data_IF_452891589066
#
_entry.id   IF_452891589066
#
_cell.length_a   1.000
_cell.length_b   1.000
_cell.length_c   1.000
_cell.angle_alpha   90.00
_cell.angle_beta   90.00
_cell.angle_gamma   90.00
#
_symmetry.space_group_name_H-M   'P 1'
#
loop_
_entity.id
_entity.type
_entity.pdbx_description
1 polymer ?
#
# COMPACT_ATOMS: atom_id res chain seq x y z
N UNK A 1 -14.59 20.55 5.76
CA UNK A 1 -15.50 19.73 5.27
C UNK A 1 -14.32 18.80 5.04
N UNK A 2 -14.13 17.68 5.64
CA UNK A 2 -13.53 16.52 5.08
C UNK A 2 -14.24 15.53 3.62
N UNK A 3 -13.45 15.57 3.12
CA UNK A 3 -13.35 14.68 1.79
C UNK A 3 -12.27 13.61 1.39
N UNK A 4 -12.60 12.38 1.43
CA UNK A 4 -11.97 11.62 0.93
C UNK A 4 -12.44 10.32 -0.32
N UNK A 5 -11.74 10.37 -1.14
CA UNK A 5 -11.61 9.61 -2.37
C UNK A 5 -10.73 8.70 -2.52
N UNK A 6 -11.52 7.23 -2.55
CA UNK A 6 -10.72 6.20 -2.42
C UNK A 6 -10.43 5.15 -3.61
N UNK A 7 -9.82 4.36 -4.04
CA UNK A 7 -10.13 3.45 -5.07
C UNK A 7 -10.22 2.18 -4.12
N UNK A 8 -11.39 1.60 -3.73
CA UNK A 8 -11.33 0.50 -3.16
C UNK A 8 -11.77 -0.92 -3.60
N UNK A 9 -11.76 -2.37 -3.23
CA UNK A 9 -12.67 -3.71 -3.63
C UNK A 9 -12.97 -3.48 -5.45
N UNK A 10 -11.57 -3.82 -5.81
CA UNK A 10 -11.70 -3.87 -7.39
C UNK A 10 -11.61 -2.76 -8.08
N UNK A 11 -10.60 -1.98 -7.77
CA UNK A 11 -10.34 0.06 -8.63
C UNK A 11 -12.14 0.54 -8.39
N UNK A 12 -12.55 0.47 -7.17
CA UNK A 12 -14.27 1.14 -7.93
C UNK A 12 -13.93 2.69 -6.64
N UNK A 13 -14.26 3.80 -7.26
CA UNK A 13 -13.80 5.05 -6.70
C UNK A 13 -15.10 5.22 -5.42
N UNK A 14 -14.76 5.40 -4.31
CA UNK A 14 -15.59 5.31 -3.65
C UNK A 14 -15.48 7.07 -2.64
N UNK A 15 -16.70 7.74 -2.51
CA UNK A 15 -15.87 9.05 -1.83
C UNK A 15 -16.85 8.62 -0.36
N UNK A 16 -16.08 9.04 0.53
CA UNK A 16 -16.43 9.45 2.02
C UNK A 16 -16.58 10.98 2.47
N UNK A 17 -17.37 11.30 2.91
CA UNK A 17 -17.78 13.05 3.68
C UNK A 17 -18.63 12.77 4.88
N UNK A 18 -17.51 13.61 6.08
CA UNK A 18 -17.95 13.80 7.17
C UNK A 18 -18.71 11.91 7.45
N UNK A 19 -17.17 11.06 7.37
CA UNK A 19 -17.81 9.96 7.79
C UNK A 19 -18.48 9.21 7.09
N UNK A 20 -19.26 9.38 5.97
CA UNK A 20 -20.01 8.74 5.14
C UNK A 20 -20.11 8.14 3.96
N UNK A 21 -20.12 7.45 3.87
CA UNK A 21 -20.11 6.31 2.25
C UNK A 21 -21.30 7.97 1.24
N UNK A 22 -20.69 8.70 0.49
CA UNK A 22 -21.77 9.36 -0.17
C UNK A 22 -21.77 8.48 -1.63
N UNK A 23 -20.75 8.19 -2.28
CA UNK A 23 -20.93 7.77 -3.66
C UNK A 23 -20.27 6.48 -3.60
N UNK A 24 -20.53 5.44 -4.62
CA UNK A 24 -19.77 4.36 -4.68
C UNK A 24 -19.90 3.87 -6.57
N UNK A 25 -18.54 4.26 -7.15
CA UNK A 25 -18.86 3.52 -8.70
C UNK A 25 -18.44 2.05 -9.07
N UNK A 26 -19.04 1.69 -9.99
CA UNK A 26 -18.73 0.38 -9.97
C UNK A 26 -17.12 -0.19 -10.07
N UNK A 27 -16.90 -1.45 -9.95
CA UNK A 27 -15.44 -2.15 -10.05
C UNK A 27 -15.60 -2.47 -11.25
N UNK A 28 -13.84 -2.49 -11.33
CA UNK A 28 -13.04 -2.67 -12.74
C UNK A 28 -13.35 -4.35 -12.87
N UNK A 29 -13.17 -5.22 -11.74
CA UNK A 29 -13.32 -6.92 -11.73
C UNK A 29 -14.64 -7.08 -10.60
N UNK A 30 -14.79 -8.68 -10.75
CA UNK A 30 -16.41 -8.88 -9.95
C UNK A 30 -15.70 -9.81 -8.94
N UNK A 31 -14.31 -10.27 -8.74
CA UNK A 31 -14.13 -10.72 -7.46
C UNK A 31 -12.68 -10.75 -7.34
N UNK A 32 -12.65 -10.83 -6.15
CA UNK A 32 -10.86 -10.78 -4.84
C UNK A 32 -11.38 -11.58 -3.88
N UNK A 33 -10.74 -12.68 -4.19
CA UNK A 33 -10.48 -14.03 -3.30
C UNK A 33 -9.71 -13.02 -1.70
N UNK A 34 -9.47 -11.93 -1.64
CA UNK A 34 -8.97 -11.62 -0.61
C UNK A 34 -9.69 -11.04 0.37
N UNK A 35 -10.60 -10.48 -0.18
CA UNK A 35 -12.31 -10.43 0.31
C UNK A 35 -13.57 -11.19 0.31
N UNK A 36 -13.07 -12.15 -0.54
CA UNK A 36 -13.78 -13.39 -0.39
C UNK A 36 -13.80 -13.86 0.87
N UNK A 37 -12.22 -14.14 1.14
CA UNK A 37 -11.85 -14.63 2.39
C UNK A 37 -12.12 -14.52 3.55
N UNK A 38 -11.97 -12.79 3.36
CA UNK A 38 -12.14 -11.81 5.09
C UNK A 38 -13.35 -11.47 5.12
N UNK A 39 -14.08 -11.04 4.35
CA UNK A 39 -15.44 -10.51 4.18
C UNK A 39 -16.58 -11.13 3.77
N UNK A 40 -16.45 -12.18 3.45
CA UNK A 40 -17.23 -13.07 2.56
C UNK A 40 -17.68 -12.99 1.02
N UNK A 41 -17.46 -11.61 0.73
CA UNK A 41 -17.87 -11.15 -0.43
C UNK A 41 -17.75 -11.98 -1.66
N UNK A 42 -18.81 -12.50 -2.56
CA UNK A 42 -18.83 -13.50 -3.52
C UNK A 42 -18.64 -12.46 -4.82
N UNK A 43 -19.35 -11.49 -4.77
CA UNK A 43 -19.05 -10.43 -6.13
C UNK A 43 -19.35 -9.20 -5.71
N UNK A 44 -18.40 -8.73 -6.27
CA UNK A 44 -17.91 -6.92 -6.15
C UNK A 44 -19.22 -6.19 -6.82
N UNK A 45 -20.30 -5.65 -6.09
CA UNK A 45 -21.11 -4.51 -6.35
C UNK A 45 -21.20 -3.69 -5.87
N UNK A 46 -21.94 -2.09 -5.95
CA UNK A 46 -21.62 -1.20 -5.49
C UNK A 46 -21.70 -1.30 -4.07
N UNK A 47 -23.04 -2.11 -3.63
CA UNK A 47 -23.46 -2.31 -2.76
C UNK A 47 -22.74 -3.07 -1.14
N UNK A 48 -22.04 -3.96 -1.78
CA UNK A 48 -21.40 -4.71 -1.34
C UNK A 48 -19.54 -4.22 -1.10
N UNK A 49 -19.22 -3.35 -1.82
CA UNK A 49 -18.46 -2.07 -1.72
C UNK A 49 -18.31 -1.32 -0.48
N UNK A 50 -19.96 -0.70 -0.68
CA UNK A 50 -20.60 0.17 0.33
C UNK A 50 -20.30 -0.20 1.76
N UNK A 51 -20.76 -1.12 2.23
CA UNK A 51 -21.46 -1.97 3.48
C UNK A 51 -19.86 -2.16 3.81
N UNK A 52 -18.77 -2.76 3.20
CA UNK A 52 -17.66 -3.10 3.14
C UNK A 52 -16.69 -1.75 3.45
N UNK A 53 -16.68 -0.71 3.27
CA UNK A 53 -16.36 0.76 3.58
C UNK A 53 -17.12 1.50 4.89
N UNK A 54 -18.18 1.37 4.79
CA UNK A 54 -18.91 1.22 6.40
C UNK A 54 -18.50 0.90 7.23
N UNK A 55 -18.33 -0.46 7.05
CA UNK A 55 -17.38 -1.58 7.89
C UNK A 55 -16.28 -1.25 8.50
N UNK A 56 -15.68 -0.68 7.94
CA UNK A 56 -13.98 0.05 7.78
C UNK A 56 -14.28 1.48 8.61
N UNK A 57 -15.48 1.85 8.66
CA UNK A 57 -15.36 3.68 9.44
C UNK A 57 -15.90 3.09 10.67
N UNK A 58 -17.11 2.16 10.80
CA UNK A 58 -17.25 1.64 11.99
C UNK A 58 -16.33 1.00 13.05
N UNK A 59 -15.25 -0.27 12.39
CA UNK A 59 -14.61 -1.12 13.06
C UNK A 59 -13.36 0.29 13.32
N UNK A 60 -12.78 0.75 12.37
CA UNK A 60 -11.31 1.33 12.90
C UNK A 60 -11.12 3.15 12.35
N UNK A 61 -12.39 3.52 12.95
CA UNK A 61 -12.37 4.96 11.74
C UNK A 61 -11.99 5.19 10.63
N UNK A 62 -11.66 4.48 9.77
CA UNK A 62 -11.28 4.73 8.17
C UNK A 62 -11.91 6.54 7.71
N UNK A 63 -10.95 7.11 7.35
CA UNK A 63 -11.74 8.38 7.09
C UNK A 63 -12.38 9.15 7.89
N UNK A 64 -12.00 9.30 9.11
CA UNK A 64 -12.46 9.99 10.23
C UNK A 64 -11.52 10.23 11.46
N UNK A 65 -11.78 11.25 11.93
CA UNK A 65 -10.64 11.67 13.35
C UNK A 65 -10.81 10.28 14.31
N UNK A 66 -11.30 9.16 14.04
CA UNK A 66 -11.77 8.23 15.49
C UNK A 66 -10.46 7.07 14.70
N UNK A 67 -10.01 7.19 13.38
CA UNK A 67 -8.77 6.40 13.20
C UNK A 67 -8.03 5.93 13.69
N UNK A 68 -7.91 4.40 13.85
CA UNK A 68 -6.89 3.89 14.76
C UNK A 68 -5.97 3.61 13.69
N UNK A 69 -4.84 4.86 14.03
CA UNK A 69 -3.41 4.26 13.56
C UNK A 69 -2.40 3.69 13.97
N UNK A 70 -2.45 2.79 15.11
CA UNK A 70 -1.18 1.66 15.22
C UNK A 70 -2.25 0.66 15.22
N UNK A 71 -1.67 -0.66 14.57
CA UNK A 71 -2.82 -1.51 14.04
C UNK A 71 -1.04 -2.74 14.16
N UNK A 72 -1.48 -4.26 14.31
CA UNK A 72 -1.03 -5.24 14.30
C UNK A 72 -0.91 -5.50 12.63
N UNK A 73 -0.59 -6.62 12.64
CA UNK A 73 -0.66 -7.46 11.32
C UNK A 73 -2.38 -8.11 11.00
N UNK A 74 -2.88 -7.71 9.84
CA UNK A 74 -4.07 -8.01 9.30
C UNK A 74 -3.85 -9.68 8.54
N UNK A 75 -2.47 -9.28 7.36
CA UNK A 75 -2.61 -10.32 7.22
C UNK A 75 -1.07 -11.39 7.23
N UNK A 76 -0.98 -12.44 6.98
CA UNK A 76 0.19 -12.81 7.37
C UNK A 76 1.41 -12.49 6.27
N UNK A 77 0.86 -11.84 5.27
CA UNK A 77 1.88 -11.60 3.97
C UNK A 77 1.02 -10.43 3.30
N UNK A 78 1.80 -8.95 3.02
CA UNK A 78 0.98 -8.00 2.44
C UNK A 78 2.42 -6.79 2.41
N UNK A 79 2.59 -5.96 1.58
CA UNK A 79 3.49 -4.77 1.56
C UNK A 79 3.65 -3.94 3.12
N UNK A 80 2.77 -3.62 3.52
CA UNK A 80 2.67 -3.07 4.64
C UNK A 80 3.35 -4.43 6.33
N UNK A 81 2.37 -5.47 5.47
CA UNK A 81 3.87 -6.86 6.78
C UNK A 81 4.78 -6.63 6.65
N UNK A 82 5.84 -6.57 5.14
CA UNK A 82 7.03 -6.49 4.49
C UNK A 82 7.78 -5.37 5.59
N UNK A 83 7.33 -4.31 5.41
CA UNK A 83 7.46 -2.64 5.86
C UNK A 83 7.49 -2.77 7.43
N UNK A 84 6.76 -3.49 8.07
CA UNK A 84 6.65 -3.37 9.09
C UNK A 84 7.31 -4.56 10.16
N UNK A 85 7.90 -5.37 9.46
CA UNK A 85 8.93 -6.27 9.70
C UNK A 85 10.46 -5.35 9.75
N UNK A 86 10.44 -4.53 8.55
CA UNK A 86 11.73 -4.02 8.10
C UNK A 86 12.00 -2.83 9.53
N UNK A 87 10.98 -2.21 9.59
CA UNK A 87 10.92 -1.38 10.95
C UNK A 87 11.59 -1.81 12.07
N UNK A 88 10.73 -2.95 12.56
CA UNK A 88 11.16 -4.20 13.63
C UNK A 88 12.84 -4.46 13.52
N UNK A 89 13.07 -4.29 12.77
CA UNK A 89 14.33 -5.55 12.45
C UNK A 89 15.17 -3.99 11.63
N UNK A 90 15.35 -3.09 12.14
CA UNK A 90 16.00 -1.93 11.74
C UNK A 90 16.83 -2.14 10.56
N UNK A 91 16.21 -2.38 9.77
CA UNK A 91 16.54 -2.68 8.04
C UNK A 91 16.41 -1.13 7.49
N UNK A 92 15.36 -0.36 7.36
CA UNK A 92 15.04 0.45 7.33
C UNK A 92 14.30 1.38 8.13
N UNK A 93 14.54 2.95 7.82
CA UNK A 93 14.63 4.22 9.43
C UNK A 93 13.29 4.23 9.23
N UNK A 94 12.91 4.37 8.38
CA UNK A 94 11.75 5.56 7.67
C UNK A 94 11.20 5.16 6.32
N UNK A 95 9.20 5.15 6.28
CA UNK A 95 8.54 4.34 5.20
C UNK A 95 7.84 5.97 4.80
N UNK A 96 7.68 6.45 3.50
CA UNK A 96 7.02 7.41 3.24
C UNK A 96 5.60 6.28 2.51
N UNK A 97 4.47 6.99 3.70
CA UNK A 97 3.12 6.28 2.82
C UNK A 97 1.92 7.38 3.10
N UNK A 98 0.88 7.10 2.23
CA UNK A 98 -0.21 7.66 2.48
C UNK A 98 -1.39 7.26 3.54
N UNK A 99 -1.67 8.22 4.08
CA UNK A 99 -2.67 7.89 5.19
C UNK A 99 -4.16 9.12 5.14
N UNK A 100 -5.12 8.47 4.67
CA UNK A 100 -6.54 9.53 4.55
C UNK A 100 -6.27 10.48 5.73
N UNK A 101 -6.69 11.70 5.94
CA UNK A 101 -7.07 12.81 6.98
C UNK A 101 -5.56 13.45 6.99
N UNK A 102 -4.58 12.82 6.27
CA UNK A 102 -3.07 13.74 6.47
C UNK A 102 -1.99 13.37 4.95
N UNK A 103 -2.56 13.15 3.91
CA UNK A 103 -1.96 12.87 2.67
C UNK A 103 -0.49 11.83 2.82
N UNK A 104 0.32 12.05 2.37
CA UNK A 104 1.87 11.59 2.69
C UNK A 104 2.39 12.14 3.57
N UNK A 105 2.97 10.83 4.37
CA UNK A 105 3.47 10.42 5.28
C UNK A 105 4.66 9.89 5.79
N UNK A 106 5.77 10.31 7.23
CA UNK A 106 6.46 9.39 7.13
C UNK A 106 6.18 8.71 8.58
N UNK A 107 6.69 7.10 8.34
CA UNK A 107 6.22 6.10 9.53
C UNK A 107 7.59 5.89 9.33
N UNK A 108 7.88 5.55 11.08
CA UNK A 108 9.38 5.14 11.83
C UNK A 108 8.76 3.94 12.89
N UNK A 109 7.56 3.63 13.28
CA UNK A 109 6.52 2.86 13.79
C UNK A 109 6.22 1.23 13.27
N UNK A 110 6.84 0.24 13.51
CA UNK A 110 6.00 -0.57 13.10
C UNK A 110 4.57 -0.91 13.12
N UNK A 111 3.75 -0.46 14.15
CA UNK A 111 2.41 -0.95 14.14
C UNK A 111 1.92 0.37 13.31
N UNK A 112 2.14 1.52 13.06
CA UNK A 112 2.23 2.49 12.47
C UNK A 112 1.98 2.29 11.18
N UNK A 113 2.99 1.36 10.34
CA UNK A 113 3.09 0.95 9.00
C UNK A 113 1.71 0.36 9.11
N UNK A 114 1.53 -0.42 9.56
CA UNK A 114 -0.10 -1.59 9.82
C UNK A 114 -1.17 -0.49 9.95
N UNK A 115 -1.24 0.43 10.58
CA UNK A 115 -2.50 1.04 10.78
C UNK A 115 -2.49 2.07 9.70
N UNK A 116 -1.36 2.71 9.17
CA UNK A 116 -1.55 3.28 7.77
C UNK A 116 -1.76 2.41 6.69
N UNK A 117 -1.15 1.68 6.58
CA UNK A 117 -0.87 0.39 5.06
C UNK A 117 -1.83 -0.68 5.12
N UNK A 118 -1.83 -1.07 6.34
CA UNK A 118 -2.96 -2.12 6.61
C UNK A 118 -4.29 -2.12 6.37
N UNK A 119 -5.14 -2.65 5.50
CA UNK A 119 -6.41 -2.92 5.31
C UNK A 119 -6.70 -1.22 4.39
N UNK A 120 -5.80 -0.72 4.13
CA UNK A 120 -5.85 0.36 3.61
C UNK A 120 -6.27 -0.11 1.70
N UNK A 121 -7.39 1.05 1.64
CA UNK A 121 -7.65 1.26 -0.46
C UNK A 121 -6.81 2.09 -0.85
N UNK A 122 -6.45 2.25 -2.49
CA UNK A 122 -6.09 3.50 -2.47
C UNK A 122 -6.47 4.77 -2.77
N UNK A 123 -5.48 5.73 -2.07
CA UNK A 123 -5.59 7.02 -1.69
C UNK A 123 -5.76 7.94 -3.06
N UNK A 124 -6.78 8.45 -3.48
CA UNK A 124 -6.76 9.41 -4.77
C UNK A 124 -6.71 10.59 -4.10
N UNK A 125 -7.41 10.98 -3.44
CA UNK A 125 -7.81 12.53 -2.57
C UNK A 125 -8.23 12.32 -1.34
N UNK A 126 -7.56 13.27 -0.71
CA UNK A 126 -8.10 13.69 1.02
C UNK A 126 -8.06 15.19 1.27
N UNK A 127 -8.77 15.17 2.48
CA UNK A 127 -8.36 16.02 3.12
C UNK A 127 -7.81 16.08 4.80
N UNK A 128 -7.71 17.49 5.06
CA UNK A 128 -6.97 17.36 6.63
C UNK A 128 -7.52 16.79 7.58
N UNK A 129 -7.28 16.13 8.67
CA UNK A 129 -7.96 16.00 9.26
C UNK A 129 -7.22 16.15 10.90
N UNK A 130 -6.94 17.27 11.58
CA UNK A 130 -6.13 18.15 12.59
C UNK A 130 -5.99 16.55 13.27
N UNK A 131 -7.18 15.95 14.46
CA UNK A 131 -6.81 14.88 15.11
C UNK A 131 -5.96 14.00 14.66
N UNK A 132 -5.47 13.19 13.78
CA UNK A 132 -4.59 12.52 13.07
C UNK A 132 -3.47 13.48 12.50
N UNK A 133 -3.40 14.42 12.22
CA UNK A 133 -2.07 14.82 12.27
C UNK A 133 -0.92 14.83 13.86
N UNK A 134 -2.04 15.62 14.64
CA UNK A 134 -1.25 15.57 15.59
C UNK A 134 -0.63 14.27 15.99
N UNK A 135 -1.11 13.25 15.49
CA UNK A 135 -0.96 11.46 16.09
C UNK A 135 0.76 11.16 15.77
N UNK A 136 0.67 11.93 14.57
CA UNK A 136 2.12 11.83 14.03
C UNK A 136 3.53 12.81 14.73
N UNK A 137 4.63 12.51 14.51
CA UNK A 137 5.76 13.15 15.15
C UNK A 137 5.82 14.03 14.46
N UNK A 138 6.87 15.48 14.63
CA UNK A 138 6.65 16.75 14.40
C UNK A 138 7.48 16.37 12.97
N UNK A 139 7.08 17.28 11.75
CA UNK A 139 7.37 17.03 10.44
C UNK A 139 7.64 15.48 9.79
N UNK A 140 6.57 15.23 10.45
CA UNK A 140 6.13 13.65 9.74
C UNK A 140 5.10 13.94 8.73
N UNK A 141 4.07 15.04 8.50
CA UNK A 141 2.93 15.05 7.64
C UNK A 141 3.72 16.03 6.73
N UNK A 142 3.52 15.73 4.79
CA UNK A 142 4.26 16.63 4.56
C UNK A 142 3.10 17.74 3.89
N UNK A 143 2.25 17.88 4.34
CA UNK A 143 1.44 18.94 4.24
C UNK A 143 -0.46 19.03 5.14
N UNK A 144 0.60 19.21 6.51
CA UNK A 144 -0.65 19.59 7.08
C UNK A 144 -2.06 20.09 6.93
N UNK A 145 -1.96 21.49 6.07
CA UNK A 145 -2.46 22.28 5.76
C UNK A 145 -4.27 21.78 4.46
N UNK A 146 -3.02 20.60 3.69
CA UNK A 146 -3.95 20.36 2.37
C UNK A 146 -3.81 18.70 2.03
N UNK A 147 -3.18 17.87 3.12
CA UNK A 147 -3.29 16.88 2.97
C UNK A 147 -2.18 16.32 1.96
N UNK A 148 -1.56 16.92 1.53
CA UNK A 148 -1.33 16.37 -0.11
C UNK A 148 -0.95 14.96 -0.29
N UNK A 149 -0.75 14.36 -1.60
CA UNK A 149 -0.27 13.03 -1.87
C UNK A 149 0.77 13.13 -2.88
N UNK A 150 2.13 13.24 -1.91
CA UNK A 150 3.63 13.44 -2.92
C UNK A 150 4.37 12.40 -2.37
N UNK A 151 4.47 11.26 -3.12
CA UNK A 151 5.49 10.69 -2.80
C UNK A 151 7.04 10.68 -2.56
N UNK A 152 7.39 11.65 -4.01
CA UNK A 152 8.63 12.55 -4.20
C UNK A 152 9.08 13.58 -3.13
N UNK A 153 8.36 14.05 -3.10
CA UNK A 153 8.32 15.08 -1.87
C UNK A 153 8.73 14.79 -0.27
N UNK A 154 7.42 13.28 -0.31
CA UNK A 154 7.56 12.59 0.82
C UNK A 154 9.32 12.06 1.05
N UNK A 155 9.51 11.51 0.11
CA UNK A 155 10.55 11.13 0.20
C UNK A 155 12.38 11.99 0.47
N UNK A 156 12.11 13.20 0.02
CA UNK A 156 12.41 14.48 0.44
C UNK A 156 12.65 15.28 1.60
N UNK A 157 11.04 14.91 2.42
CA UNK A 157 10.78 15.10 4.02
C UNK A 157 11.82 14.04 4.92
N UNK A 158 11.85 12.99 4.34
CA UNK A 158 12.58 11.70 5.04
C UNK A 158 14.19 11.95 5.08
N UNK A 159 14.70 12.43 4.14
CA UNK A 159 15.99 13.06 4.05
C UNK A 159 16.54 14.10 5.06
N UNK A 160 15.35 15.32 4.74
CA UNK A 160 15.47 16.47 5.58
C UNK A 160 15.70 15.94 7.43
N UNK A 161 14.74 15.07 7.05
CA UNK A 161 14.55 14.45 8.74
C UNK A 161 15.91 13.25 9.25
N UNK A 162 16.98 13.44 8.39
CA UNK A 162 17.81 12.55 7.92
C UNK A 162 17.92 10.73 8.30
N UNK A 163 16.46 10.51 7.49
CA UNK A 163 16.69 9.15 7.82
C UNK A 163 17.42 8.95 6.27
N UNK A 164 18.51 7.62 6.39
CA UNK A 164 19.30 6.75 5.18
C UNK A 164 18.52 6.07 4.29
N UNK A 165 17.59 4.79 5.43
CA UNK A 165 17.44 3.61 4.75
C UNK A 165 15.71 4.16 4.54
N UNK A 166 15.41 4.21 3.48
CA UNK A 166 13.72 4.77 3.04
C UNK A 166 12.96 3.87 2.39
N UNK A 167 12.08 3.10 3.02
CA UNK A 167 10.80 2.61 1.95
C UNK A 167 9.69 3.53 1.12
N UNK A 168 9.29 3.29 0.34
CA UNK A 168 8.56 4.58 -0.50
C UNK A 168 7.40 3.56 -1.17
N UNK A 169 6.45 3.78 -0.41
CA UNK A 169 4.98 3.25 -1.15
C UNK A 169 4.44 3.69 -2.17
N UNK A 170 4.40 3.18 -3.76
CA UNK A 170 4.12 3.61 -5.10
C UNK A 170 2.96 3.23 -5.59
N UNK A 171 2.21 3.87 -6.33
CA UNK A 171 1.01 3.45 -7.07
C UNK A 171 1.45 3.78 -8.51
N UNK A 172 2.63 5.06 -9.05
CA UNK A 172 2.74 5.11 -9.91
C UNK A 172 4.10 4.79 -10.43
N UNK A 173 4.51 4.60 -11.46
CA UNK A 173 5.59 4.03 -11.96
C UNK A 173 6.60 5.18 -12.24
N UNK A 174 5.92 6.31 -12.52
CA UNK A 174 6.71 7.65 -12.83
C UNK A 174 7.49 7.99 -11.87
N UNK A 175 6.73 8.07 -11.02
CA UNK A 175 7.61 8.40 -9.20
C UNK A 175 8.67 7.64 -8.68
N UNK A 176 8.67 6.37 -9.44
CA UNK A 176 10.12 5.27 -9.34
C UNK A 176 11.34 6.09 -10.10
N UNK A 177 11.16 6.82 -11.30
CA UNK A 177 11.74 7.01 -11.64
C UNK A 177 12.30 7.95 -11.53
N UNK A 178 11.81 8.85 -10.63
CA UNK A 178 12.21 10.38 -10.43
C UNK A 178 13.09 10.29 -8.75
N UNK A 179 12.44 9.21 -8.35
CA UNK A 179 13.20 8.60 -7.10
C UNK A 179 14.17 7.55 -7.58
N UNK A 180 14.55 7.17 -7.83
CA UNK A 180 15.90 6.77 -8.60
C UNK A 180 16.90 7.58 -9.06
N UNK A 181 16.34 8.53 -9.75
CA UNK A 181 17.62 9.83 -10.09
C UNK A 181 17.39 10.37 -8.70
N UNK A 182 17.06 10.62 -7.94
CA UNK A 182 17.17 11.32 -6.73
C UNK A 182 18.20 10.61 -5.74
N UNK A 183 17.91 9.37 -5.72
CA UNK A 183 18.80 8.38 -5.03
C UNK A 183 20.24 8.86 -5.22
N UNK A 184 20.23 9.21 -6.48
CA UNK A 184 21.78 8.99 -6.87
C UNK A 184 22.39 10.42 -6.64
N UNK A 185 21.67 11.35 -5.97
CA UNK A 185 22.14 12.59 -5.53
C UNK A 185 22.55 12.18 -4.22
N UNK A 186 22.44 11.35 -3.15
CA UNK A 186 23.17 10.86 -2.12
C UNK A 186 23.95 9.82 -1.60
N UNK A 187 25.12 9.74 -1.61
CA UNK A 187 26.04 8.66 -1.39
C UNK A 187 25.62 7.71 -0.01
N UNK A 188 24.97 8.30 0.75
CA UNK A 188 24.68 7.77 2.35
C UNK A 188 22.86 7.91 2.52
N UNK A 189 22.18 7.56 1.11
CA UNK A 189 20.82 7.13 1.25
C UNK A 189 20.06 5.86 0.52
N UNK A 190 19.71 5.49 0.85
CA UNK A 190 19.27 4.34 0.33
C UNK A 190 17.34 4.41 -0.23
N UNK A 191 16.77 4.19 -1.39
CA UNK A 191 15.67 4.10 -1.78
C UNK A 191 15.06 2.71 -2.05
N UNK A 192 14.17 2.00 -1.03
CA UNK A 192 13.35 1.12 -1.51
C UNK A 192 12.03 1.34 -1.72
N UNK A 193 11.46 0.53 -3.17
CA UNK A 193 10.72 0.89 -3.43
C UNK A 193 9.47 -0.16 -3.71
N UNK A 194 8.33 0.02 -3.32
CA UNK A 194 6.87 -0.74 -2.94
C UNK A 194 6.22 -0.43 -3.89
N UNK A 195 6.04 -1.46 -5.03
CA UNK A 195 4.77 -1.59 -5.55
C UNK A 195 3.08 -1.68 -4.77
N UNK A 196 2.56 -0.81 -4.62
CA UNK A 196 1.29 -1.44 -4.27
C UNK A 196 0.04 -0.66 -5.27
N UNK A 197 -1.26 -0.74 -5.20
CA UNK A 197 -2.36 -0.38 -5.82
C UNK A 197 -2.30 -0.96 -7.87
N UNK A 198 -1.51 -1.88 -8.05
CA UNK A 198 -1.19 -2.32 -9.40
C UNK A 198 -2.27 -2.31 -10.46
N UNK A 199 -3.27 -2.93 -10.04
CA UNK A 199 -4.59 -3.35 -10.66
C UNK A 199 -4.68 -1.97 -12.03
N UNK A 200 -5.26 -2.26 -12.68
CA UNK A 200 -5.27 -1.98 -14.35
C UNK A 200 -4.05 -1.01 -15.17
N UNK A 201 -2.45 -1.11 -14.29
CA UNK A 201 -1.41 -1.14 -15.33
C UNK A 201 -0.86 -2.08 -16.08
N UNK A 202 -0.76 -0.85 -17.41
CA UNK A 202 0.09 -1.42 -18.72
C UNK A 202 0.93 -2.62 -18.41
N UNK A 203 1.40 -2.91 -19.76
CA UNK A 203 2.19 -3.72 -19.44
C UNK A 203 4.02 -3.21 -19.75
N UNK A 204 3.84 -1.73 -20.83
CA UNK A 204 5.01 -1.12 -20.54
C UNK A 204 5.15 -0.76 -19.18
N UNK A 205 3.53 0.06 -18.43
CA UNK A 205 4.21 0.21 -16.76
C UNK A 205 4.73 -0.73 -16.09
N UNK A 206 4.26 -1.94 -16.45
CA UNK A 206 4.67 -2.96 -15.70
C UNK A 206 5.97 -3.69 -15.45
N UNK A 207 6.41 -3.34 -16.64
CA UNK A 207 8.05 -3.75 -16.95
C UNK A 207 8.60 -2.58 -16.69
N UNK A 208 8.37 -1.10 -16.45
CA UNK A 208 8.99 -0.15 -15.56
C UNK A 208 9.27 -0.64 -14.35
N UNK A 209 7.76 -0.95 -13.61
CA UNK A 209 7.85 -1.25 -12.39
C UNK A 209 8.93 -2.43 -12.26
N UNK A 210 9.41 -3.75 -12.79
CA UNK A 210 10.19 -4.82 -12.56
C UNK A 210 11.67 -3.95 -13.06
N UNK A 211 11.64 -3.00 -13.92
CA UNK A 211 13.29 -2.07 -13.88
C UNK A 211 13.19 -1.22 -12.33
N UNK A 212 12.27 -0.75 -11.94
CA UNK A 212 12.52 0.15 -10.78
C UNK A 212 12.55 -0.57 -9.28
N UNK A 213 11.81 -1.08 -9.19
CA UNK A 213 11.09 -1.55 -7.83
C UNK A 213 11.88 -2.98 -6.95
N UNK A 214 11.18 -2.48 -5.95
CA UNK A 214 12.19 -3.87 -5.02
C UNK A 214 10.67 -5.16 -4.85
N UNK A 215 9.67 -4.68 -4.13
CA UNK A 215 8.61 -5.51 -4.21
C UNK A 215 7.34 -4.65 -4.66
N UNK A 216 6.53 -5.63 -5.36
CA UNK A 216 5.66 -5.66 -5.97
C UNK A 216 4.22 -6.29 -5.72
N UNK A 217 2.97 -5.90 -5.15
CA UNK A 217 1.80 -6.79 -5.19
C UNK A 217 1.39 -6.89 -6.59
N UNK A 218 0.77 -7.73 -6.85
CA UNK A 218 0.14 -8.90 -7.60
C UNK A 218 -1.04 -8.07 -8.64
N UNK A 219 -2.06 -8.14 -7.70
CA UNK A 219 -3.63 -7.30 -7.59
C UNK A 219 -4.22 -8.29 -8.62
N UNK A 220 -5.16 -7.18 -9.08
CA UNK A 220 -5.75 -7.79 -10.41
C UNK A 220 -5.07 -7.61 -11.72
N UNK A 221 -4.02 -7.42 -11.34
CA UNK A 221 -3.04 -6.95 -12.39
C UNK A 221 -2.87 -7.79 -13.37
N UNK A 222 -3.30 -7.83 -14.27
CA UNK A 222 -2.67 -9.42 -15.72
C UNK A 222 -1.25 -8.56 -15.68
N UNK A 223 -0.84 -7.64 -16.33
CA UNK A 223 0.62 -7.62 -16.72
C UNK A 223 1.90 -7.45 -15.51
N UNK A 224 1.11 -6.99 -14.25
CA UNK A 224 2.49 -6.94 -13.44
C UNK A 224 2.46 -8.74 -13.34
N UNK A 225 1.33 -9.81 -13.23
CA UNK A 225 1.59 -11.25 -12.80
C UNK A 225 2.30 -11.71 -14.09
N UNK A 226 1.73 -11.46 -15.14
CA UNK A 226 2.55 -12.00 -16.20
C UNK A 226 4.54 -11.77 -16.17
N UNK A 227 4.47 -10.26 -16.27
CA UNK A 227 6.11 -9.95 -16.07
C UNK A 227 6.57 -10.45 -14.73
N UNK A 228 6.04 -10.62 -13.69
CA UNK A 228 6.05 -11.27 -12.28
C UNK A 228 6.61 -12.52 -12.30
N UNK A 229 5.86 -13.72 -13.06
CA UNK A 229 5.80 -15.17 -13.27
C UNK A 229 7.29 -14.89 -14.31
N UNK A 230 7.66 -14.07 -15.05
CA UNK A 230 9.09 -14.53 -15.77
C UNK A 230 10.41 -13.55 -15.09
N UNK A 231 9.90 -12.45 -14.21
CA UNK A 231 11.05 -11.81 -14.15
C UNK A 231 11.26 -11.89 -12.17
N UNK A 232 10.55 -11.66 -11.91
CA UNK A 232 10.44 -11.92 -10.23
C UNK A 232 11.80 -12.92 -9.99
N UNK A 233 12.64 -12.83 -8.65
CA UNK A 233 13.52 -13.42 -7.99
C UNK A 233 13.19 -14.52 -7.22
N UNK A 234 11.61 -13.59 -6.19
CA UNK A 234 11.04 -14.73 -5.55
C UNK A 234 9.58 -14.19 -6.06
N UNK A 235 8.12 -15.24 -5.16
CA UNK A 235 7.44 -15.04 -5.27
C UNK A 235 6.04 -15.80 -4.27
N UNK A 236 5.21 -15.19 -3.58
CA UNK A 236 5.14 -15.87 -2.21
C UNK A 236 3.45 -14.93 -2.14
N UNK A 237 2.56 -16.03 -1.53
CA UNK A 237 1.26 -15.94 -1.90
C UNK A 237 0.84 -16.20 -3.68
N UNK A 238 -0.86 -16.74 -3.49
CA UNK A 238 -1.25 -17.73 -4.85
C UNK A 238 -2.17 -16.54 -4.99
N UNK A 239 -3.15 -16.74 -4.50
CA UNK A 239 -4.10 -15.92 -4.57
C UNK A 239 -3.75 -14.38 -4.85
N UNK A 240 -3.44 -13.89 -4.13
CA UNK A 240 -2.88 -12.59 -4.90
C UNK A 240 -1.48 -12.28 -4.34
N UNK A 241 -0.20 -12.48 -5.61
CA UNK A 241 1.34 -12.76 -5.40
C UNK A 241 1.54 -11.42 -4.98
N UNK A 242 2.34 -11.46 -4.29
CA UNK A 242 3.67 -11.13 -3.86
C UNK A 242 5.13 -10.86 -4.94
N UNK A 243 5.92 -9.68 -5.45
CA UNK A 243 7.34 -10.58 -6.12
C UNK A 243 8.07 -9.26 -5.63
N UNK A 244 8.94 -10.30 -5.48
CA UNK A 244 10.34 -9.89 -5.54
C UNK A 244 11.23 -9.24 -6.96
N UNK A 245 10.94 -7.94 -7.27
CA UNK A 245 11.64 -7.65 -8.32
C UNK A 245 13.58 -7.14 -8.15
N UNK A 246 14.13 -7.12 -7.11
CA UNK A 246 15.40 -6.64 -6.65
C UNK A 246 15.81 -7.66 -6.01
N UNK A 247 17.23 -7.85 -5.87
CA UNK A 247 18.12 -8.85 -4.72
C UNK A 247 17.45 -8.30 -3.11
N UNK A 248 17.29 -6.88 -3.19
CA UNK A 248 17.09 -6.34 -2.14
C UNK A 248 15.48 -6.90 -1.60
N UNK A 249 14.32 -6.68 -2.50
CA UNK A 249 13.42 -7.47 -2.52
C UNK A 249 12.93 -8.49 -2.11
N UNK A 250 13.98 -8.93 -2.31
CA UNK A 250 14.15 -10.59 -2.20
C UNK A 250 14.33 -11.12 -0.93
N UNK A 251 15.51 -10.53 0.11
CA UNK A 251 16.07 -10.28 1.28
C UNK A 251 14.48 -9.99 2.10
N UNK A 252 13.82 -8.75 1.67
CA UNK A 252 13.21 -8.47 2.22
C UNK A 252 11.44 -9.07 2.71
N UNK A 253 11.22 -10.24 1.14
CA UNK A 253 10.39 -11.34 1.39
C UNK A 253 10.55 -12.12 2.18
N UNK A 254 11.97 -12.69 1.95
CA UNK A 254 12.75 -13.61 2.96
C UNK A 254 12.38 -13.66 4.27
N UNK A 255 12.98 -12.66 4.54
CA UNK A 255 12.91 -12.11 6.09
C UNK A 255 11.50 -11.91 6.63
N UNK A 256 10.72 -11.17 5.83
CA UNK A 256 9.06 -11.90 6.64
C UNK A 256 8.82 -13.27 6.36
N UNK A 257 8.94 -13.86 5.75
CA UNK A 257 8.20 -15.31 5.37
C UNK A 257 9.21 -16.08 7.19
N UNK A 258 10.76 -15.70 7.38
CA UNK A 258 11.38 -16.20 8.11
C UNK A 258 10.66 -15.71 9.96
N UNK A 259 10.40 -14.74 9.55
CA UNK A 259 9.54 -13.62 10.94
C UNK A 259 7.84 -14.89 11.17
N UNK A 260 7.68 -15.14 9.94
CA UNK A 260 6.05 -16.22 10.06
C UNK A 260 6.31 -17.31 10.28
N UNK A 261 7.55 -18.14 10.32
CA UNK A 261 7.81 -19.23 10.69
C UNK A 261 7.55 -20.17 9.17
N UNK A 262 8.48 -19.27 7.88
CA UNK A 262 8.40 -20.08 7.02
C UNK A 262 7.27 -19.95 5.89
N UNK A 263 7.87 -20.81 4.70
CA UNK A 263 6.36 -20.65 3.70
C UNK A 263 5.25 -22.00 4.10
N UNK A 264 3.92 -21.31 3.91
CA UNK A 264 3.26 -22.29 4.14
C UNK A 264 2.94 -23.22 2.85
N UNK A 265 2.18 -24.23 2.92
CA UNK A 265 2.46 -24.98 1.99
C UNK A 265 1.01 -24.65 0.65
N UNK A 266 1.24 -24.58 -0.47
CA UNK A 266 0.02 -23.79 -1.60
C UNK A 266 -0.83 -25.08 -1.62
N UNK A 267 -2.01 -24.10 -1.56
CA UNK A 267 -2.99 -24.72 -1.40
C UNK A 267 -3.76 -24.85 -3.10
N UNK A 268 -3.87 -25.92 -3.63
CA UNK A 268 -4.12 -26.00 -5.10
C UNK A 268 -5.23 -25.51 -5.55
N UNK A 269 -6.03 -25.23 -5.02
CA UNK A 269 -7.62 -24.30 -5.95
C UNK A 269 -7.78 -23.05 -5.40
N UNK A 270 -6.65 -22.24 -4.69
CA UNK A 270 -6.10 -20.75 -4.83
C UNK A 270 -7.21 -20.04 -6.10
N UNK A 271 -8.40 -19.28 -5.95
CA UNK A 271 -9.01 -18.39 -7.24
C UNK A 271 -8.14 -17.18 -6.80
N UNK A 272 -7.97 -16.72 -8.14
CA UNK A 272 -7.52 -15.30 -8.35
C UNK A 272 -8.83 -14.23 -8.39
N UNK A 273 -8.05 -13.11 -8.77
CA UNK A 273 -9.20 -11.80 -8.51
C UNK A 273 -9.75 -12.37 -10.27
N UNK A 274 -11.12 -11.58 -10.35
CA UNK A 274 -11.62 -12.09 -11.98
C UNK A 274 -12.17 -10.50 -12.25
N UNK A 275 -12.16 -10.42 -13.51
CA UNK A 275 -11.15 -10.79 -14.19
C UNK A 275 -9.41 -10.08 -13.72
N UNK A 276 -8.83 -10.37 -14.47
CA UNK A 276 -7.10 -9.35 -14.24
C UNK A 276 -7.35 -9.04 -15.46
N UNK A 277 -7.23 -7.76 -15.38
CA UNK A 277 -6.79 -6.48 -15.78
C UNK A 277 -5.83 -5.83 -15.98
#
# INVERSE_FOLDING_TARGET
MDKHVIEALGKARVTVQDGKVVDVEESKIEYCPLFHKHRGIEKLTPEEIKKNIEFRIDDFGMCTKDRVLRLKDFLSFGISEILSTLLDENIIDCVVMVCEGCGTVLVTESELAQGVGGRVSGLVETSPIPELIEQFLPNHVLDEENASIDQVEGFRLAIENGYKNIAVTLCNPEDGVILRELENEYDDVNVYLFGVHSTGLSTEEAELVFDLYDVVTGCASKPIREVGAERALCSVGTSIPIFAASEKGKEFVELRLDKIGGPKKKTGNSRHPEPLI
#
